data_IF_114612720519
#
_entry.id   IF_114612720519
#
_cell.length_a   1.000
_cell.length_b   1.000
_cell.length_c   1.000
_cell.angle_alpha   90.00
_cell.angle_beta   90.00
_cell.angle_gamma   90.00
#
_symmetry.space_group_name_H-M   'P 1'
#
loop_
_entity.id
_entity.type
_entity.pdbx_description
1 polymer ?
#
# COMPACT_ATOMS: atom_id res chain seq x y z
N UNK A 1 19.55 11.66 -19.10
CA UNK A 1 18.73 11.30 -17.67
C UNK A 1 19.21 11.26 -16.71
N UNK A 2 18.28 11.95 -15.89
CA UNK A 2 18.51 12.28 -14.52
C UNK A 2 18.09 10.96 -13.71
N UNK A 3 19.23 10.34 -12.83
CA UNK A 3 18.34 9.31 -12.28
C UNK A 3 17.85 9.66 -10.74
N UNK A 4 16.87 8.57 -11.04
CA UNK A 4 15.59 9.64 -9.52
C UNK A 4 16.07 8.80 -8.58
N UNK A 5 16.36 9.86 -7.61
CA UNK A 5 16.90 9.18 -6.31
C UNK A 5 15.38 9.39 -5.25
N UNK A 6 15.19 7.87 -5.06
CA UNK A 6 14.01 7.96 -3.84
C UNK A 6 14.21 8.59 -2.42
N UNK A 7 16.01 8.72 -2.02
CA UNK A 7 16.22 9.56 -0.64
C UNK A 7 15.76 11.10 -0.83
N UNK A 8 15.55 11.70 -2.11
CA UNK A 8 15.67 12.94 -2.22
C UNK A 8 14.39 13.61 -1.17
N UNK A 9 13.40 12.38 -0.64
CA UNK A 9 12.11 12.51 -0.14
C UNK A 9 12.71 13.09 1.40
N UNK A 10 13.92 13.27 1.79
CA UNK A 10 14.56 12.84 3.13
C UNK A 10 15.74 13.99 3.57
N UNK A 11 15.95 14.36 2.13
CA UNK A 11 17.14 15.40 2.44
C UNK A 11 16.35 16.65 2.17
N UNK A 12 16.75 17.73 3.78
CA UNK A 12 16.83 18.85 3.73
C UNK A 12 17.01 19.98 2.50
N UNK A 13 16.61 20.26 1.51
CA UNK A 13 17.25 21.22 1.02
C UNK A 13 17.83 22.54 1.89
N UNK A 14 18.92 22.54 2.03
CA UNK A 14 19.32 23.93 2.60
C UNK A 14 19.77 24.86 1.46
N UNK A 15 18.03 25.65 1.50
CA UNK A 15 17.90 26.76 1.08
C UNK A 15 17.93 27.67 2.05
N UNK A 16 18.89 28.68 1.87
CA UNK A 16 19.29 30.15 2.91
C UNK A 16 18.06 30.17 3.58
N UNK A 17 18.14 30.59 4.74
CA UNK A 17 17.80 31.90 5.97
C UNK A 17 17.78 33.14 5.15
N UNK A 18 16.43 33.47 4.73
CA UNK A 18 16.52 34.93 4.16
C UNK A 18 15.92 35.67 5.97
N UNK A 19 16.86 36.25 6.42
CA UNK A 19 16.42 36.76 7.72
C UNK A 19 16.09 37.98 7.23
N UNK A 20 14.59 38.24 6.93
CA UNK A 20 13.86 39.64 6.53
C UNK A 20 12.95 39.61 6.71
N UNK A 21 12.87 39.69 8.34
CA UNK A 21 11.16 39.68 8.85
C UNK A 21 10.74 41.21 8.34
N UNK A 22 9.76 41.94 7.15
CA UNK A 22 8.67 42.82 7.69
C UNK A 22 7.57 42.69 8.68
N UNK A 23 7.77 43.11 9.42
CA UNK A 23 6.32 42.90 10.18
C UNK A 23 4.99 43.91 9.81
N UNK A 24 4.27 42.17 8.98
CA UNK A 24 2.97 43.11 8.70
C UNK A 24 1.86 42.39 9.37
N UNK A 25 1.06 43.20 10.46
CA UNK A 25 0.23 43.13 11.23
C UNK A 25 -1.02 42.52 10.49
N UNK A 26 -1.24 41.27 10.54
CA UNK A 26 -2.68 40.57 10.57
C UNK A 26 -3.64 40.63 11.84
N UNK A 27 -4.69 41.06 11.76
CA UNK A 27 -4.95 41.09 12.68
C UNK A 27 -5.96 40.21 13.30
N UNK A 28 -6.85 39.31 14.37
CA UNK A 28 -7.07 38.46 15.18
C UNK A 28 -8.03 38.06 14.59
N UNK A 29 -7.59 36.42 14.02
CA UNK A 29 -8.23 35.60 13.06
C UNK A 29 -9.39 35.23 14.30
N UNK A 30 -10.52 35.38 14.00
CA UNK A 30 -12.20 35.05 14.46
C UNK A 30 -11.83 33.29 14.48
N UNK A 31 -11.94 32.56 15.13
CA UNK A 31 -12.31 31.15 14.84
C UNK A 31 -14.22 30.93 14.03
N UNK A 32 -14.19 30.59 13.10
CA UNK A 32 -15.70 30.36 12.78
C UNK A 32 -15.95 28.74 12.97
N UNK A 33 -16.67 28.78 14.33
CA UNK A 33 -16.72 27.11 14.53
C UNK A 33 -17.94 26.91 13.41
N UNK A 34 -17.87 25.51 13.49
CA UNK A 34 -19.24 24.59 13.03
C UNK A 34 -20.40 25.05 11.68
N UNK A 35 -20.04 23.65 10.69
CA UNK A 35 -20.80 22.95 10.05
C UNK A 35 -20.39 21.92 9.63
N UNK A 36 -21.43 20.62 10.58
CA UNK A 36 -21.40 19.30 10.36
C UNK A 36 -20.52 18.52 9.37
N UNK A 37 -19.29 18.19 10.35
CA UNK A 37 -18.43 17.14 9.66
C UNK A 37 -19.44 16.20 10.32
N UNK A 38 -19.78 15.02 9.18
CA UNK A 38 -20.39 13.87 9.42
C UNK A 38 -19.83 12.90 9.98
N UNK A 39 -19.55 12.81 10.75
CA UNK A 39 -18.46 11.52 11.62
C UNK A 39 -18.33 10.70 11.13
N UNK A 40 -16.71 10.68 10.27
CA UNK A 40 -15.91 9.91 10.57
C UNK A 40 -14.83 9.81 11.67
N UNK A 41 -15.68 9.17 12.61
CA UNK A 41 -14.45 9.01 14.07
C UNK A 41 -13.16 8.34 13.84
N UNK A 42 -12.42 9.16 13.96
CA UNK A 42 -11.26 8.56 14.86
C UNK A 42 -11.17 7.77 15.67
N UNK A 43 -11.15 6.61 15.06
CA UNK A 43 -10.85 5.05 15.83
C UNK A 43 -9.91 5.45 16.23
N UNK A 44 -9.35 5.67 17.26
CA UNK A 44 -8.42 5.88 18.24
C UNK A 44 -8.93 4.91 19.18
N UNK A 45 -9.59 3.93 19.03
CA UNK A 45 -9.64 2.53 19.87
C UNK A 45 -8.78 1.83 20.17
N UNK A 46 -7.75 2.14 20.60
CA UNK A 46 -6.68 1.15 21.23
C UNK A 46 -7.96 1.00 22.46
N UNK A 47 -7.97 -0.52 22.44
CA UNK A 47 -8.33 -1.55 23.74
C UNK A 47 -8.49 -0.20 24.91
N UNK A 48 -9.23 -0.08 25.79
CA UNK A 48 -9.38 1.16 26.78
C UNK A 48 -8.01 0.68 27.73
N UNK A 49 -7.17 1.98 27.96
CA UNK A 49 -6.13 1.55 28.64
C UNK A 49 -5.98 0.87 29.39
N UNK A 50 -7.43 0.39 30.40
CA UNK A 50 -7.43 -0.62 31.63
C UNK A 50 -7.62 -2.22 31.17
N UNK A 51 -7.58 -2.38 29.69
CA UNK A 51 -7.67 -3.40 29.32
C UNK A 51 -6.84 -4.32 28.45
N UNK A 52 -5.88 -4.03 28.02
CA UNK A 52 -4.87 -4.51 27.12
C UNK A 52 -3.72 -4.46 28.19
N UNK A 53 -2.82 -5.61 28.47
CA UNK A 53 -1.86 -5.47 29.28
C UNK A 53 -0.75 -4.96 28.31
N UNK A 54 -0.74 -4.24 29.49
CA UNK A 54 0.65 -3.07 28.91
C UNK A 54 1.72 -4.06 29.29
N UNK A 55 2.85 -4.39 28.31
CA UNK A 55 3.69 -5.26 28.74
C UNK A 55 4.87 -4.10 28.29
N UNK A 56 5.62 -3.86 29.44
CA UNK A 56 7.08 -3.13 28.78
C UNK A 56 8.39 -3.83 28.03
N UNK A 57 9.56 -3.18 27.23
CA UNK A 57 10.51 -4.04 27.44
C UNK A 57 10.98 -4.65 28.01
N UNK A 58 10.91 -4.21 28.93
CA UNK A 58 11.58 -4.67 30.71
C UNK A 58 10.92 -6.10 31.00
N UNK A 59 9.50 -6.76 30.53
CA UNK A 59 9.14 -8.22 30.34
C UNK A 59 9.29 -9.10 29.65
N UNK A 60 10.21 -8.84 28.35
CA UNK A 60 10.63 -9.54 27.65
C UNK A 60 11.84 -10.24 28.38
N UNK A 61 12.58 -11.50 27.40
CA UNK A 61 13.47 -12.15 28.09
C UNK A 61 14.78 -11.65 27.62
N UNK A 62 15.74 -11.33 28.26
CA UNK A 62 17.05 -10.75 27.82
C UNK A 62 17.51 -11.97 27.35
N UNK A 63 18.56 -11.74 26.13
CA UNK A 63 19.55 -12.70 25.95
C UNK A 63 20.53 -13.34 27.22
N UNK A 64 20.66 -12.27 27.70
CA UNK A 64 21.59 -13.14 29.27
C UNK A 64 20.81 -14.17 30.00
N UNK A 65 19.35 -14.47 30.32
CA UNK A 65 18.49 -15.60 30.66
C UNK A 65 18.72 -16.24 29.52
N UNK A 66 19.15 -16.41 28.54
CA UNK A 66 19.02 -17.77 27.50
C UNK A 66 17.96 -18.17 27.29
N UNK A 67 16.88 -17.72 26.98
CA UNK A 67 16.28 -17.95 26.34
C UNK A 67 15.81 -19.19 24.99
N UNK A 68 15.31 -20.21 25.33
CA UNK A 68 15.35 -21.12 24.47
C UNK A 68 14.14 -20.78 23.28
N UNK A 69 15.00 -21.56 21.64
CA UNK A 69 14.74 -21.97 20.68
C UNK A 69 12.91 -21.60 20.39
N UNK A 70 12.14 -22.30 21.22
CA UNK A 70 10.41 -22.19 21.40
C UNK A 70 10.33 -20.56 21.58
N UNK A 71 11.04 -20.41 22.53
CA UNK A 71 10.11 -19.24 23.18
C UNK A 71 10.65 -18.06 22.76
N UNK A 72 11.97 -17.90 22.16
CA UNK A 72 11.98 -16.55 20.92
C UNK A 72 10.96 -16.62 19.91
N UNK A 73 10.87 -18.01 18.74
CA UNK A 73 10.03 -18.21 18.01
C UNK A 73 8.48 -18.17 18.38
N UNK A 74 8.20 -18.07 19.58
CA UNK A 74 6.67 -18.12 19.89
C UNK A 74 7.02 -16.22 19.95
N UNK A 75 7.64 -15.17 20.80
CA UNK A 75 7.47 -14.22 20.95
C UNK A 75 7.74 -13.44 19.55
N UNK A 76 8.31 -13.89 18.54
CA UNK A 76 8.35 -13.30 17.46
C UNK A 76 7.79 -13.64 16.58
N UNK A 77 6.77 -14.82 16.50
CA UNK A 77 5.30 -14.84 15.75
C UNK A 77 4.49 -14.14 16.24
N UNK A 78 4.20 -14.16 17.32
CA UNK A 78 3.03 -13.08 17.97
C UNK A 78 3.27 -11.55 18.15
N UNK A 79 4.59 -11.16 18.24
CA UNK A 79 5.10 -9.97 17.50
C UNK A 79 5.19 -9.10 16.33
N UNK A 80 5.29 -10.56 14.97
CA UNK A 80 4.69 -10.31 13.97
C UNK A 80 3.34 -9.33 13.35
N UNK A 81 3.51 -8.73 12.58
CA UNK A 81 2.05 -7.79 11.79
C UNK A 81 1.30 -9.07 11.55
N UNK A 82 -0.06 -8.63 11.28
CA UNK A 82 -0.84 -9.13 10.65
C UNK A 82 -0.40 -9.18 9.40
N UNK A 83 -1.16 -10.07 8.37
CA UNK A 83 -1.55 -10.20 6.55
C UNK A 83 -2.21 -8.73 6.83
N UNK A 84 -0.94 -8.04 6.05
CA UNK A 84 -1.77 -6.75 6.05
C UNK A 84 -2.41 -6.76 4.87
N UNK A 85 -4.03 -6.16 5.22
CA UNK A 85 -5.44 -6.19 4.30
C UNK A 85 -5.17 -4.75 3.40
N UNK A 86 -5.25 -3.81 3.89
CA UNK A 86 -5.26 -2.72 3.35
C UNK A 86 -3.85 -1.80 3.99
N UNK A 87 -4.17 -0.18 3.15
CA UNK A 87 -3.12 0.69 3.55
C UNK A 87 -4.10 1.29 4.80
N UNK A 88 -3.26 2.43 5.38
CA UNK A 88 -3.33 3.27 6.54
C UNK A 88 -3.46 2.12 7.65
N UNK A 89 -3.75 2.13 9.36
CA UNK A 89 -3.48 1.61 10.15
C UNK A 89 -4.42 0.52 10.73
N UNK A 90 -4.69 -0.29 9.11
CA UNK A 90 -5.41 -1.61 9.49
C UNK A 90 -7.33 -1.37 10.32
N UNK A 91 -8.01 -2.53 10.03
CA UNK A 91 -9.25 -2.78 11.10
C UNK A 91 -8.65 -3.15 12.23
N UNK A 92 -8.87 -2.02 13.11
CA UNK A 92 -8.73 -2.18 14.75
C UNK A 92 -9.73 -3.29 15.31
N UNK A 93 -9.56 -4.21 15.14
CA UNK A 93 -10.69 -5.30 16.01
C UNK A 93 -11.33 -4.83 17.48
N UNK A 94 -12.41 -4.45 17.20
CA UNK A 94 -13.18 -3.51 18.62
C UNK A 94 -12.90 -4.68 19.79
N UNK A 95 -12.46 -5.82 19.45
CA UNK A 95 -13.23 -6.55 20.79
C UNK A 95 -11.24 -7.62 20.42
N UNK A 96 -10.89 -7.70 22.10
CA UNK A 96 -10.27 -8.38 22.39
C UNK A 96 -10.58 -9.95 22.23
N UNK A 97 -9.45 -10.55 21.24
CA UNK A 97 -9.58 -12.03 20.91
C UNK A 97 -9.23 -13.32 22.05
N UNK A 98 -9.75 -14.18 21.55
CA UNK A 98 -9.41 -15.43 22.41
C UNK A 98 -8.37 -15.56 22.58
N UNK A 99 -7.45 -16.36 23.62
CA UNK A 99 -6.35 -16.85 23.17
C UNK A 99 -6.02 -17.52 22.33
N UNK A 100 -6.57 -19.00 21.70
CA UNK A 100 -6.78 -19.45 21.21
C UNK A 100 -6.97 -19.11 19.35
N UNK A 101 -7.88 -18.06 18.80
CA UNK A 101 -7.95 -17.57 18.11
C UNK A 101 -6.87 -16.53 18.03
N UNK A 102 -6.12 -16.21 18.61
CA UNK A 102 -4.53 -15.77 18.29
C UNK A 102 -3.18 -16.65 17.94
N UNK A 103 -3.73 -17.81 18.70
CA UNK A 103 -2.69 -18.51 18.49
C UNK A 103 -2.40 -19.34 16.75
N UNK A 104 -4.43 -19.11 16.73
CA UNK A 104 -4.08 -20.02 15.28
C UNK A 104 -4.21 -18.74 14.62
N UNK A 105 -4.32 -17.65 14.76
CA UNK A 105 -4.04 -16.14 13.23
C UNK A 105 -2.26 -16.41 13.33
N UNK A 106 -1.69 -16.26 14.65
CA UNK A 106 0.26 -16.59 13.91
C UNK A 106 0.43 -17.83 13.99
N UNK A 107 -0.45 -18.84 13.50
CA UNK A 107 0.19 -20.37 13.17
C UNK A 107 1.64 -20.68 14.82
N UNK A 108 0.70 -20.33 15.92
CA UNK A 108 1.55 -21.02 17.10
C UNK A 108 1.01 -22.35 17.76
N UNK A 109 1.43 -23.01 17.39
CA UNK A 109 1.45 -24.51 18.42
C UNK A 109 0.54 -24.20 19.72
N UNK A 110 -0.25 -24.84 20.36
CA UNK A 110 -0.44 -25.25 21.54
C UNK A 110 0.59 -25.48 22.46
N UNK A 111 1.31 -26.63 22.31
CA UNK A 111 2.43 -27.01 23.03
C UNK A 111 3.64 -26.20 22.82
N UNK A 112 3.89 -25.65 22.08
CA UNK A 112 5.10 -24.62 21.65
C UNK A 112 4.32 -23.55 22.62
N UNK A 113 3.29 -22.92 22.71
CA UNK A 113 2.85 -21.56 23.57
C UNK A 113 2.39 -21.60 24.78
N UNK A 114 2.28 -23.22 24.96
CA UNK A 114 2.56 -23.74 26.50
C UNK A 114 3.88 -23.73 27.52
N UNK A 115 5.02 -24.36 26.42
CA UNK A 115 5.99 -24.33 26.96
C UNK A 115 6.75 -22.96 27.00
N UNK A 116 6.47 -22.13 26.09
CA UNK A 116 6.80 -20.99 26.36
C UNK A 116 6.39 -20.31 27.07
N UNK A 117 5.29 -20.04 27.60
CA UNK A 117 4.76 -19.54 29.00
C UNK A 117 5.10 -20.55 30.25
N UNK A 118 5.38 -21.25 30.39
CA UNK A 118 5.99 -22.44 31.30
C UNK A 118 7.47 -21.94 31.82
N UNK A 119 8.32 -21.89 31.01
CA UNK A 119 9.59 -20.80 30.83
C UNK A 119 9.42 -19.47 30.96
N UNK A 120 8.86 -18.73 30.91
CA UNK A 120 8.70 -17.49 31.07
C UNK A 120 8.22 -17.41 32.67
N UNK A 121 7.23 -18.24 33.19
CA UNK A 121 6.61 -17.88 34.54
C UNK A 121 7.58 -18.33 35.21
N UNK A 122 8.92 -19.42 35.19
CA UNK A 122 9.80 -19.94 35.55
C UNK A 122 10.86 -19.02 35.92
N UNK A 123 11.00 -18.18 35.20
CA UNK A 123 11.79 -17.15 34.97
C UNK A 123 11.98 -16.10 34.98
N UNK A 124 10.33 -15.95 35.59
CA UNK A 124 9.75 -14.77 36.69
C UNK A 124 9.49 -13.45 35.56
N UNK A 125 9.79 -13.57 34.35
CA UNK A 125 9.33 -12.70 33.28
C UNK A 125 7.62 -12.35 33.07
N UNK A 126 7.69 -10.88 32.97
CA UNK A 126 6.52 -10.16 33.01
C UNK A 126 5.74 -10.30 31.97
N UNK A 127 5.95 -10.85 30.81
CA UNK A 127 5.30 -10.79 29.73
C UNK A 127 4.36 -12.69 29.92
N UNK A 128 4.84 -13.42 31.01
CA UNK A 128 4.81 -14.51 31.16
C UNK A 128 3.48 -14.55 32.12
N UNK A 129 3.41 -13.94 33.02
CA UNK A 129 2.11 -13.95 33.49
C UNK A 129 0.80 -14.43 33.95
N UNK A 130 0.33 -14.32 32.39
CA UNK A 130 -0.50 -15.16 32.51
C UNK A 130 -0.97 -15.80 30.68
N UNK A 131 -1.40 -16.24 30.68
CA UNK A 131 -1.89 -16.76 28.85
C UNK A 131 -2.59 -15.75 27.95
N UNK A 132 -3.04 -15.00 28.78
CA UNK A 132 -3.30 -13.59 28.39
C UNK A 132 -2.63 -12.58 27.91
N UNK A 133 -1.94 -12.19 29.30
CA UNK A 133 -0.83 -11.62 29.05
C UNK A 133 0.44 -11.75 27.87
N UNK A 134 0.65 -13.05 27.87
CA UNK A 134 1.69 -14.18 26.89
C UNK A 134 0.86 -13.54 25.07
N UNK A 135 -0.47 -13.87 25.73
CA UNK A 135 -0.76 -14.06 23.92
C UNK A 135 -1.11 -11.89 23.43
N UNK A 136 -1.36 -11.60 24.67
CA UNK A 136 -1.38 -10.10 24.69
C UNK A 136 0.23 -9.29 23.46
N UNK A 137 0.73 -10.16 23.28
CA UNK A 137 2.19 -9.48 22.50
C UNK A 137 1.55 -8.90 21.07
N UNK A 138 0.21 -9.73 20.42
CA UNK A 138 -0.21 -9.38 19.19
C UNK A 138 -0.59 -8.23 19.54
N UNK A 139 -1.22 -7.65 20.43
CA UNK A 139 -1.58 -5.68 20.36
C UNK A 139 -0.38 -5.41 20.66
N UNK A 140 0.74 -5.67 20.92
CA UNK A 140 1.83 -4.69 21.51
C UNK A 140 2.21 -3.86 20.25
N UNK A 141 2.78 -5.30 19.27
CA UNK A 141 3.29 -4.70 18.24
C UNK A 141 2.30 -2.88 17.50
N UNK A 142 1.06 -2.68 17.98
CA UNK A 142 0.07 -1.69 17.75
C UNK A 142 0.16 -0.56 18.64
N UNK A 143 0.31 -0.82 19.88
CA UNK A 143 0.19 0.42 20.68
C UNK A 143 1.30 0.59 21.58
N UNK A 144 2.43 0.38 21.54
CA UNK A 144 3.92 0.34 22.21
C UNK A 144 4.72 1.57 20.70
N UNK A 145 5.53 2.45 21.25
CA UNK A 145 6.83 2.69 21.21
C UNK A 145 7.70 1.51 20.06
N UNK A 146 7.13 1.99 18.44
CA UNK A 146 7.93 0.97 17.79
C UNK A 146 9.72 0.93 18.38
N UNK A 147 10.07 2.12 18.74
CA UNK A 147 11.56 2.21 18.56
C UNK A 147 12.10 1.32 19.91
N UNK A 148 11.19 0.59 21.16
CA UNK A 148 12.00 -0.19 21.75
C UNK A 148 11.63 -1.44 21.42
N UNK A 149 10.54 -1.74 20.63
CA UNK A 149 10.79 -3.43 19.98
C UNK A 149 11.60 -3.43 18.95
N UNK A 150 12.18 -2.23 18.17
CA UNK A 150 13.34 -2.39 17.30
C UNK A 150 14.32 -2.76 18.19
N UNK A 151 14.69 -2.17 19.04
CA UNK A 151 16.06 -2.04 19.87
C UNK A 151 16.10 -3.31 20.39
N UNK A 152 15.04 -4.31 21.37
CA UNK A 152 14.75 -5.61 21.44
C UNK A 152 15.59 -6.28 20.51
N UNK A 153 14.54 -6.86 19.00
CA UNK A 153 15.26 -7.37 18.03
C UNK A 153 16.78 -6.94 17.51
N UNK A 154 16.83 -5.79 17.61
CA UNK A 154 18.47 -5.36 17.04
C UNK A 154 19.49 -6.41 18.08
N UNK A 155 19.21 -5.81 19.01
CA UNK A 155 20.30 -7.01 20.54
C UNK A 155 20.10 -8.15 20.03
N UNK A 156 19.15 -8.81 19.91
CA UNK A 156 18.63 -10.78 19.74
C UNK A 156 19.55 -10.58 18.38
N UNK A 157 19.31 -9.76 17.23
CA UNK A 157 20.55 -10.02 15.82
C UNK A 157 21.91 -10.23 16.22
N UNK A 158 22.19 -9.11 17.31
CA UNK A 158 23.70 -8.62 17.75
C UNK A 158 24.14 -9.25 18.57
N UNK A 159 24.01 -10.38 19.11
CA UNK A 159 23.90 -11.49 19.58
C UNK A 159 24.90 -12.85 19.67
N UNK A 160 24.90 -12.74 18.06
CA UNK A 160 25.23 -14.16 17.58
C UNK A 160 24.28 -15.67 18.30
N UNK A 161 23.34 -15.46 19.47
CA UNK A 161 23.04 -16.20 20.04
C UNK A 161 23.88 -17.25 20.63
N UNK A 162 25.33 -17.38 20.03
CA UNK A 162 26.11 -17.92 20.70
C UNK A 162 25.81 -19.33 21.92
N UNK A 163 25.23 -19.49 22.50
CA UNK A 163 24.55 -19.96 23.96
C UNK A 163 23.25 -21.45 23.18
N UNK A 164 22.87 -21.28 22.10
CA UNK A 164 22.49 -22.03 21.46
C UNK A 164 23.08 -22.83 20.18
N UNK A 165 23.01 -24.29 20.62
CA UNK A 165 24.25 -25.05 19.61
C UNK A 165 23.85 -25.53 18.25
N UNK A 166 22.48 -25.07 17.87
CA UNK A 166 21.92 -25.32 16.79
C UNK A 166 22.10 -24.36 15.59
N UNK A 167 22.90 -24.47 14.76
CA UNK A 167 23.38 -23.27 13.92
C UNK A 167 22.16 -22.84 12.67
N UNK A 168 21.54 -24.27 12.38
CA UNK A 168 19.63 -23.75 11.37
C UNK A 168 18.86 -23.07 12.51
N UNK A 169 19.07 -22.97 13.68
CA UNK A 169 17.97 -22.34 14.60
C UNK A 169 18.27 -21.11 15.21
N UNK A 170 19.57 -20.79 15.13
CA UNK A 170 20.17 -19.30 15.14
C UNK A 170 20.07 -18.69 13.84
N UNK A 171 20.21 -19.11 12.73
CA UNK A 171 20.23 -18.38 11.91
C UNK A 171 18.32 -18.26 11.44
N UNK A 172 17.79 -19.07 11.59
CA UNK A 172 16.07 -18.75 11.41
C UNK A 172 15.75 -17.70 12.64
N UNK A 173 16.21 -17.67 13.56
CA UNK A 173 16.10 -16.65 14.81
C UNK A 173 16.14 -15.39 13.75
N UNK A 174 17.55 -15.43 13.58
CA UNK A 174 18.06 -13.97 13.03
C UNK A 174 17.62 -13.47 12.32
N UNK A 175 16.92 -14.10 10.86
CA UNK A 175 16.05 -14.07 9.93
C UNK A 175 14.57 -13.73 10.69
N UNK A 176 14.06 -13.92 11.20
CA UNK A 176 12.85 -13.74 12.15
C UNK A 176 13.04 -12.43 12.17
N UNK A 177 14.31 -12.24 13.16
CA UNK A 177 13.86 -10.92 14.13
C UNK A 177 14.32 -9.78 13.30
N UNK A 178 15.28 -9.77 12.14
CA UNK A 178 15.25 -8.76 10.93
C UNK A 178 14.19 -8.68 10.19
N UNK A 179 13.22 -10.06 9.93
CA UNK A 179 11.82 -9.39 9.46
C UNK A 179 11.18 -8.57 9.84
N UNK A 180 11.31 -8.62 11.33
CA UNK A 180 10.34 -8.25 12.29
C UNK A 180 10.85 -6.82 12.35
N UNK A 181 11.97 -6.48 12.11
CA UNK A 181 12.73 -5.68 12.16
C UNK A 181 11.90 -4.09 11.07
N UNK A 182 12.25 -5.25 10.07
CA UNK A 182 12.33 -4.22 8.86
C UNK A 182 10.66 -4.09 8.35
N UNK A 183 9.83 -4.97 9.10
CA UNK A 183 8.02 -4.88 8.75
C UNK A 183 7.74 -3.72 9.69
N UNK A 184 8.43 -2.94 11.19
CA UNK A 184 8.41 -2.46 11.69
C UNK A 184 9.43 -1.17 11.26
N UNK A 185 10.13 -0.43 10.65
CA UNK A 185 10.97 0.53 10.40
C UNK A 185 10.42 0.85 8.81
N UNK A 186 8.89 0.74 8.68
CA UNK A 186 8.49 1.90 7.46
C UNK A 186 8.77 0.45 6.08
N UNK A 187 7.69 0.97 4.65
CA UNK A 187 8.27 0.43 3.68
C UNK A 187 9.19 0.19 2.89
N UNK A 188 9.89 1.26 3.15
CA UNK A 188 11.98 0.77 2.38
C UNK A 188 12.53 -0.06 3.13
N UNK A 189 12.26 -0.10 4.48
CA UNK A 189 12.97 -1.62 5.05
C UNK A 189 12.82 -2.95 5.14
N UNK A 190 11.14 -2.85 4.60
CA UNK A 190 10.52 -4.12 4.40
C UNK A 190 10.77 -4.75 3.21
N UNK A 191 11.10 -6.42 3.15
CA UNK A 191 10.91 -7.31 2.25
C UNK A 191 10.14 -7.46 1.52
N UNK A 192 10.21 -8.18 0.48
CA UNK A 192 8.86 -8.28 -0.40
C UNK A 192 7.69 -9.72 -0.07
N UNK A 193 6.95 -8.88 0.11
CA UNK A 193 5.89 -9.79 0.36
C UNK A 193 3.92 -10.06 -0.01
N UNK A 194 3.24 -11.00 0.06
CA UNK A 194 1.98 -10.85 -0.55
C UNK A 194 0.91 -10.00 0.32
N UNK A 195 0.79 -8.58 0.15
CA UNK A 195 -0.65 -8.32 0.36
C UNK A 195 -1.92 -8.76 0.01
N UNK A 196 -2.95 -8.97 1.25
CA UNK A 196 -4.40 -9.43 0.93
C UNK A 196 -5.07 -8.13 0.95
N UNK A 197 -5.23 -7.63 -0.18
CA UNK A 197 -6.37 -6.19 -0.36
C UNK A 197 -7.78 -6.73 -0.35
N UNK A 198 -8.57 -6.11 0.60
CA UNK A 198 -9.63 -6.39 0.66
C UNK A 198 -10.38 -4.90 -0.07
N UNK A 199 -11.42 -4.95 -0.79
CA UNK A 199 -11.70 -4.09 -1.53
C UNK A 199 -12.76 -3.97 -1.18
N UNK A 200 -13.54 -2.58 0.13
CA UNK A 200 -15.08 -2.19 0.00
C UNK A 200 -15.90 -2.70 -1.13
N UNK A 201 -17.11 -3.31 -0.79
CA UNK A 201 -18.12 -3.80 -1.63
C UNK A 201 -17.74 -5.18 -2.62
N UNK A 202 -16.58 -5.34 -2.46
CA UNK A 202 -16.23 -6.97 -2.73
C UNK A 202 -15.76 -7.98 -1.85
N UNK A 203 -15.69 -7.82 -0.29
CA UNK A 203 -15.23 -8.04 0.72
C UNK A 203 -15.12 -9.38 0.76
N UNK A 204 -15.52 -10.39 -0.30
CA UNK A 204 -16.19 -11.85 -0.05
C UNK A 204 -15.03 -12.24 -0.78
N UNK A 205 -14.18 -11.45 -1.76
CA UNK A 205 -12.97 -11.77 -3.04
C UNK A 205 -12.10 -11.27 -2.26
N UNK A 206 -10.87 -11.97 -1.73
CA UNK A 206 -9.59 -11.42 -1.32
C UNK A 206 -8.33 -11.63 -2.36
N UNK A 207 -8.24 -10.49 -2.30
CA UNK A 207 -7.11 -10.22 -3.53
C UNK A 207 -5.29 -10.20 -3.10
N UNK A 208 -4.96 -10.50 -3.59
CA UNK A 208 -3.44 -11.10 -3.44
C UNK A 208 -2.63 -10.58 -4.18
N UNK A 209 -1.83 -9.78 -3.98
CA UNK A 209 -0.77 -8.95 -4.51
C UNK A 209 0.31 -9.07 -3.72
N UNK A 210 1.53 -9.61 -4.80
CA UNK A 210 3.07 -9.86 -4.67
C UNK A 210 3.39 -8.11 -4.60
N UNK A 211 4.40 -7.79 -4.11
CA UNK A 211 5.02 -6.83 -3.65
C UNK A 211 6.81 -7.00 -3.42
N UNK A 212 7.38 -6.98 -4.55
CA UNK A 212 8.77 -7.02 -4.19
C UNK A 212 9.35 -6.24 -3.45
N UNK A 213 10.73 -6.54 -2.52
CA UNK A 213 11.36 -5.31 -2.13
C UNK A 213 11.32 -4.33 -2.79
N UNK A 214 11.62 -3.17 -1.66
CA UNK A 214 12.11 -1.68 -2.45
C UNK A 214 13.37 -1.27 -2.74
N UNK A 215 13.59 -2.32 -3.90
CA UNK A 215 15.43 -1.84 -3.70
C UNK A 215 15.54 -1.10 -5.99
N UNK A 216 16.30 -0.21 -5.31
CA UNK A 216 16.02 0.34 -6.44
C UNK A 216 15.16 1.28 -7.34
N UNK A 217 14.88 1.03 -8.64
CA UNK A 217 13.74 1.61 -9.51
C UNK A 217 12.22 0.41 -9.26
N UNK A 218 12.33 0.23 -8.23
CA UNK A 218 11.46 -0.71 -8.20
C UNK A 218 9.91 -0.60 -7.72
N UNK A 219 9.71 1.02 -7.67
CA UNK A 219 8.35 1.67 -7.55
C UNK A 219 6.91 1.16 -8.26
N UNK A 220 7.21 0.63 -9.58
CA UNK A 220 6.12 0.89 -10.13
C UNK A 220 5.49 -1.25 -9.80
N UNK A 221 6.62 -1.40 -8.87
CA UNK A 221 5.94 -2.80 -7.96
C UNK A 221 6.01 -2.97 -6.74
N UNK A 222 4.82 -2.05 -6.24
CA UNK A 222 4.59 -1.11 -4.98
C UNK A 222 2.47 -0.96 -5.68
N UNK A 223 1.83 -1.51 -4.86
CA UNK A 223 0.58 -1.17 -4.49
C UNK A 223 0.23 -0.03 -4.04
N UNK A 224 -0.13 1.32 -4.92
CA UNK A 224 -0.60 3.02 -4.49
C UNK A 224 -1.93 2.96 -3.93
N UNK A 225 -2.16 4.08 -2.92
CA UNK A 225 -3.69 4.64 -2.62
C UNK A 225 -4.68 4.46 -3.79
N UNK A 226 -4.11 4.92 -4.42
CA UNK A 226 -5.25 5.67 -5.96
C UNK A 226 -5.54 4.34 -6.20
N UNK A 227 -4.73 2.92 -6.92
CA UNK A 227 -5.19 1.87 -7.19
C UNK A 227 -6.23 1.26 -6.01
N UNK A 228 -6.26 1.42 -4.88
CA UNK A 228 -7.36 0.76 -3.89
C UNK A 228 -8.49 1.48 -4.09
N UNK A 229 -8.63 2.82 -4.35
CA UNK A 229 -9.70 3.84 -4.18
C UNK A 229 -10.21 3.77 -5.72
N UNK A 230 -9.47 3.59 -6.39
CA UNK A 230 -10.01 3.33 -7.85
C UNK A 230 -10.69 2.06 -7.75
N UNK A 231 -10.39 0.92 -7.62
CA UNK A 231 -10.73 -0.64 -7.12
C UNK A 231 -11.97 -0.11 -6.85
N UNK A 232 -11.99 0.54 -5.65
CA UNK A 232 -13.30 0.69 -4.67
C UNK A 232 -14.87 1.16 -5.18
N UNK A 233 -13.93 2.50 -6.36
CA UNK A 233 -14.94 3.24 -7.25
C UNK A 233 -15.63 1.83 -8.59
N UNK A 234 -14.55 1.28 -9.00
CA UNK A 234 -15.09 0.52 -10.07
C UNK A 234 -16.11 -0.54 -9.48
N UNK A 235 -16.07 -0.96 -8.51
CA UNK A 235 -16.87 -1.74 -7.59
C UNK A 235 -18.13 -1.97 -7.35
N UNK A 236 -18.13 -0.10 -7.08
CA UNK A 236 -19.39 0.06 -6.64
C UNK A 236 -19.83 1.00 -8.05
N UNK A 237 -19.53 1.46 -8.88
CA UNK A 237 -20.07 1.94 -10.40
C UNK A 237 -19.19 1.10 -11.68
N UNK A 238 -19.61 -0.03 -11.88
CA UNK A 238 -18.59 -0.57 -12.97
C UNK A 238 -19.49 -0.04 -13.85
N UNK A 239 -20.31 -0.46 -14.12
CA UNK A 239 -21.42 -0.33 -15.58
C UNK A 239 -21.22 0.90 -15.93
N UNK A 240 -20.82 2.19 -15.00
CA UNK A 240 -20.92 3.52 -14.85
C UNK A 240 -19.55 4.27 -15.49
N UNK A 241 -18.66 3.59 -15.03
CA UNK A 241 -17.68 3.80 -15.01
C UNK A 241 -16.44 3.15 -16.34
N UNK A 242 -16.73 2.03 -16.35
CA UNK A 242 -16.13 1.37 -17.58
C UNK A 242 -17.06 0.39 -18.59
N UNK A 243 -16.70 0.66 -20.17
CA UNK A 243 -16.62 0.64 -21.17
C UNK A 243 -15.61 0.08 -21.90
N UNK A 244 -15.73 -1.73 -22.36
CA UNK A 244 -14.62 -2.19 -22.90
C UNK A 244 -14.86 -1.53 -24.67
N UNK A 245 -13.69 -2.12 -25.02
CA UNK A 245 -12.61 -2.38 -24.73
C UNK A 245 -11.64 -1.72 -23.57
N UNK A 246 -10.96 -2.14 -22.55
CA UNK A 246 -10.75 -1.29 -21.42
C UNK A 246 -8.83 -1.42 -21.47
N UNK A 247 -8.00 -0.28 -21.25
CA UNK A 247 -7.01 -0.80 -21.08
C UNK A 247 -6.69 0.19 -19.70
N UNK A 248 -5.88 -0.64 -19.25
CA UNK A 248 -5.02 0.31 -17.97
C UNK A 248 -3.25 0.30 -18.01
N UNK A 249 -3.21 1.58 -18.07
CA UNK A 249 -1.81 2.38 -18.00
C UNK A 249 -1.19 2.34 -16.82
N UNK A 250 -0.08 2.33 -16.52
CA UNK A 250 1.13 1.51 -15.46
C UNK A 250 0.35 1.16 -14.28
N UNK A 251 -0.17 0.21 -14.76
CA UNK A 251 -0.76 -0.93 -14.38
C UNK A 251 -0.03 -1.34 -12.74
N UNK A 252 0.77 -0.85 -12.67
CA UNK A 252 2.05 -1.27 -11.46
C UNK A 252 1.90 -3.35 -11.08
N UNK A 253 1.17 -3.36 -10.00
CA UNK A 253 0.76 -4.81 -9.29
C UNK A 253 -0.32 -5.54 -9.84
N UNK A 254 -1.15 -4.82 -10.61
CA UNK A 254 -2.31 -5.19 -11.39
C UNK A 254 -3.75 -5.04 -10.80
N UNK A 255 -3.55 -4.64 -9.24
CA UNK A 255 -4.77 -4.17 -8.71
C UNK A 255 -6.42 -3.99 -9.67
N UNK A 256 -6.10 -3.12 -10.06
CA UNK A 256 -7.15 -2.60 -10.66
C UNK A 256 -7.79 -3.34 -11.79
N UNK A 257 -6.79 -4.07 -12.74
CA UNK A 257 -7.26 -5.45 -13.63
C UNK A 257 -7.47 -6.15 -13.28
N UNK A 258 -7.13 -6.74 -12.09
CA UNK A 258 -7.39 -7.70 -11.71
C UNK A 258 -9.12 -7.46 -11.21
N UNK A 259 -9.45 -6.20 -10.63
CA UNK A 259 -10.62 -6.35 -10.02
C UNK A 259 -11.67 -6.15 -11.63
N UNK A 260 -11.31 -5.20 -12.55
CA UNK A 260 -12.07 -5.53 -13.56
C UNK A 260 -12.17 -7.14 -14.27
N UNK A 261 -11.22 -7.53 -14.48
CA UNK A 261 -11.40 -8.97 -14.36
C UNK A 261 -12.55 -10.27 -13.38
N UNK A 262 -12.09 -9.81 -12.25
CA UNK A 262 -13.01 -10.45 -10.93
C UNK A 262 -14.54 -9.44 -11.62
N UNK A 263 -14.91 -8.75 -11.61
CA UNK A 263 -15.88 -8.56 -12.14
C UNK A 263 -16.51 -8.27 -13.37
N UNK A 264 -16.21 -9.37 -14.20
CA UNK A 264 -16.43 -9.81 -15.26
C UNK A 264 -16.17 -9.41 -16.65
N UNK A 265 -15.32 -8.20 -16.81
CA UNK A 265 -14.93 -7.86 -17.79
C UNK A 265 -14.18 -8.21 -18.74
N UNK A 266 -14.06 -8.63 -20.00
CA UNK A 266 -13.45 -9.71 -20.54
C UNK A 266 -12.03 -9.45 -21.77
N UNK A 267 -12.07 -8.13 -21.70
CA UNK A 267 -11.33 -6.92 -22.78
C UNK A 267 -10.85 -5.84 -21.87
N UNK A 268 -10.35 -6.50 -21.27
CA UNK A 268 -9.31 -6.00 -20.03
C UNK A 268 -7.47 -6.04 -20.57
N UNK A 269 -7.35 -4.66 -20.68
CA UNK A 269 -5.60 -5.24 -21.35
C UNK A 269 -4.66 -4.11 -19.62
N UNK A 270 -3.93 -4.57 -18.87
CA UNK A 270 -3.02 -4.19 -18.14
C UNK A 270 -1.88 -4.28 -18.76
N UNK A 271 -1.30 -3.02 -18.50
CA UNK A 271 -0.35 -2.28 -19.03
C UNK A 271 0.99 -1.85 -18.17
N UNK A 272 2.38 -2.17 -18.67
CA UNK A 272 3.15 -1.59 -17.97
C UNK A 272 4.71 -1.50 -18.43
N UNK A 273 5.93 -1.23 -18.28
CA UNK A 273 7.04 -1.26 -18.59
C UNK A 273 7.56 -2.96 -18.68
N UNK A 274 8.09 -3.46 -19.22
CA UNK A 274 9.12 -4.89 -19.22
C UNK A 274 9.52 -5.45 -17.79
N UNK A 275 9.90 -4.53 -17.09
CA UNK A 275 10.53 -4.82 -15.58
C UNK A 275 9.58 -5.06 -14.76
N UNK A 276 8.40 -5.23 -14.91
CA UNK A 276 6.92 -4.71 -13.89
C UNK A 276 5.95 -6.02 -14.35
N UNK A 277 6.26 -5.83 -16.05
CA UNK A 277 5.25 -6.95 -16.43
C UNK A 277 5.15 -8.57 -16.09
N UNK A 278 6.33 -9.17 -15.82
CA UNK A 278 6.36 -10.01 -14.98
C UNK A 278 5.41 -10.26 -13.98
N UNK A 279 5.74 -9.53 -12.84
CA UNK A 279 5.05 -9.23 -11.30
C UNK A 279 3.95 -9.29 -11.72
N UNK A 280 3.62 -8.30 -12.49
CA UNK A 280 2.03 -8.27 -12.63
C UNK A 280 1.08 -9.70 -13.35
N UNK A 281 1.95 -10.33 -13.98
CA UNK A 281 1.48 -11.43 -14.49
C UNK A 281 1.55 -12.22 -13.49
N UNK A 282 2.46 -12.59 -12.36
CA UNK A 282 2.40 -13.37 -11.33
C UNK A 282 0.97 -12.84 -10.42
N UNK A 283 0.83 -11.73 -10.51
CA UNK A 283 -0.21 -10.79 -9.64
C UNK A 283 -1.52 -11.69 -10.22
N UNK A 284 -1.99 -11.58 -11.54
CA UNK A 284 -2.73 -12.53 -12.28
C UNK A 284 -2.72 -13.38 -11.62
N UNK A 285 -2.19 -14.86 -11.93
CA UNK A 285 -1.92 -15.93 -11.37
C UNK A 285 -2.89 -15.86 -9.95
N UNK A 286 -2.16 -14.78 -8.98
CA UNK A 286 -2.27 -15.20 -8.18
C UNK A 286 -3.48 -15.24 -7.61
N UNK A 287 -4.45 -14.89 -8.40
CA UNK A 287 -6.03 -14.71 -8.21
C UNK A 287 -6.86 -15.58 -8.79
N UNK A 288 -6.20 -16.38 -9.72
CA UNK A 288 -6.92 -17.36 -10.54
C UNK A 288 -7.59 -16.94 -11.93
N UNK A 289 -6.24 -16.18 -12.43
CA UNK A 289 -6.42 -15.39 -13.52
C UNK A 289 -5.30 -15.43 -14.74
N UNK A 290 -5.13 -17.00 -14.18
CA UNK A 290 -3.64 -17.63 -15.66
C UNK A 290 -3.89 -17.87 -16.90
N UNK A 291 -5.85 -18.11 -17.08
CA UNK A 291 -5.82 -18.01 -18.61
C UNK A 291 -5.83 -16.57 -19.38
N UNK A 292 -5.98 -15.52 -18.42
CA UNK A 292 -5.92 -13.90 -18.70
C UNK A 292 -4.97 -13.66 -18.99
N UNK A 293 -3.69 -14.19 -18.70
CA UNK A 293 -2.03 -13.85 -18.83
C UNK A 293 -2.05 -12.99 -20.26
N UNK A 294 -2.25 -13.25 -21.33
CA UNK A 294 -2.10 -12.36 -22.27
C UNK A 294 -2.95 -10.63 -22.39
N UNK A 295 -3.73 -10.64 -21.57
CA UNK A 295 -4.16 -9.17 -21.36
C UNK A 295 -2.94 -8.46 -20.55
N UNK A 296 -1.99 -9.33 -20.08
CA UNK A 296 -0.87 -8.42 -19.08
C UNK A 296 -0.13 -8.20 -20.35
N UNK A 297 0.09 -6.83 -20.94
CA UNK A 297 1.47 -6.33 -21.81
C UNK A 297 2.16 -5.51 -21.71
N UNK A 298 3.38 -5.23 -22.63
CA UNK A 298 4.33 -3.94 -22.44
C UNK A 298 3.71 -2.87 -22.75
N UNK A 299 3.56 -2.08 -22.73
CA UNK A 299 3.35 -0.99 -22.98
C UNK A 299 4.41 0.32 -22.54
N UNK A 300 5.17 0.89 -23.21
CA UNK A 300 6.19 1.87 -22.55
C UNK A 300 5.60 3.23 -22.91
N UNK A 301 4.97 4.30 -22.36
CA UNK A 301 4.60 5.70 -23.07
C UNK A 301 5.45 6.09 -23.58
N UNK A 302 6.42 6.68 -23.44
CA UNK A 302 7.87 7.31 -24.30
C UNK A 302 7.82 6.67 -25.32
N UNK A 303 7.82 5.48 -25.65
CA UNK A 303 7.67 4.68 -27.16
C UNK A 303 6.51 3.35 -27.17
N UNK A 304 5.34 3.84 -27.54
CA UNK A 304 4.67 2.53 -28.25
C UNK A 304 4.49 1.96 -29.71
N UNK A 305 5.31 2.13 -30.01
CA UNK A 305 5.55 1.71 -31.46
C UNK A 305 5.38 0.41 -31.42
N UNK A 306 6.13 -0.40 -31.05
CA UNK A 306 6.09 -1.57 -30.59
C UNK A 306 4.78 -2.34 -30.46
N UNK A 307 4.28 -1.83 -29.17
CA UNK A 307 2.81 -2.09 -28.69
C UNK A 307 1.78 -2.03 -30.18
N UNK A 308 2.18 -0.75 -30.42
CA UNK A 308 1.12 -0.39 -31.39
C UNK A 308 1.18 -1.95 -33.38
N UNK A 309 2.71 -1.79 -33.28
CA UNK A 309 3.12 -2.69 -34.39
C UNK A 309 2.53 -3.87 -34.35
N UNK A 310 2.32 -4.67 -32.99
CA UNK A 310 1.60 -6.06 -32.30
C UNK A 310 0.22 -5.75 -32.43
N UNK A 311 -0.43 -4.41 -31.65
CA UNK A 311 -1.59 -4.59 -32.13
C UNK A 311 -2.49 -3.39 -32.76
N UNK A 312 -2.05 -3.59 -34.16
CA UNK A 312 -2.35 -2.11 -35.12
C UNK A 312 -3.75 -1.85 -34.86
N UNK A 313 -4.72 -2.49 -34.62
CA UNK A 313 -6.09 -1.78 -34.45
C UNK A 313 -6.51 -1.91 -33.25
N UNK A 314 -6.17 -1.96 -32.48
CA UNK A 314 -6.32 -1.88 -30.74
C UNK A 314 -6.84 -0.42 -30.44
N UNK A 315 -8.04 -0.04 -30.17
CA UNK A 315 -8.79 1.09 -29.61
C UNK A 315 -9.53 0.53 -28.23
N UNK A 316 -9.92 1.43 -27.34
CA UNK A 316 -10.13 1.44 -26.41
C UNK A 316 -10.96 2.08 -25.83
N UNK A 317 -12.53 1.73 -25.65
CA UNK A 317 -13.30 2.48 -25.08
C UNK A 317 -13.25 3.15 -23.40
N UNK A 318 -12.84 2.66 -22.48
CA UNK A 318 -11.89 3.35 -21.24
C UNK A 318 -10.71 3.26 -21.22
N UNK A 319 -10.05 4.22 -20.59
CA UNK A 319 -8.66 4.10 -20.34
C UNK A 319 -8.50 4.54 -18.86
N UNK A 320 -8.05 3.44 -17.96
CA UNK A 320 -7.63 3.73 -16.48
C UNK A 320 -6.41 4.50 -16.35
N UNK A 321 -6.42 5.17 -15.34
CA UNK A 321 -4.61 5.53 -14.55
C UNK A 321 -5.00 5.66 -13.10
N UNK A 322 -4.02 5.07 -12.28
CA UNK A 322 -3.94 5.37 -10.80
C UNK A 322 -2.77 5.88 -10.69
N UNK A 323 -2.42 6.82 -9.77
CA UNK A 323 -1.45 7.82 -9.18
C UNK A 323 -0.28 7.51 -10.62
N UNK A 324 -0.36 8.38 -12.05
CA UNK A 324 0.53 8.09 -13.10
C UNK A 324 1.42 9.28 -13.17
N UNK A 325 1.24 10.27 -12.30
CA UNK A 325 2.23 11.36 -12.26
C UNK A 325 3.40 11.74 -11.31
N UNK A 326 4.69 11.65 -11.59
CA UNK A 326 5.50 11.05 -10.77
C UNK A 326 7.12 11.95 -11.78
N UNK A 327 6.89 12.33 -12.78
CA UNK A 327 7.91 12.74 -13.75
C UNK A 327 7.13 13.84 -14.67
N UNK A 328 7.86 14.77 -15.05
CA UNK A 328 7.35 15.97 -16.03
C UNK A 328 6.96 15.73 -17.45
N UNK A 329 7.57 14.44 -17.98
CA UNK A 329 7.25 14.11 -19.40
C UNK A 329 6.25 12.98 -19.25
N UNK A 330 5.24 12.71 -18.10
CA UNK A 330 4.57 11.74 -17.58
C UNK A 330 3.19 12.27 -18.78
N UNK A 331 2.71 13.49 -18.29
CA UNK A 331 1.38 14.24 -19.02
C UNK A 331 1.60 14.33 -20.31
N UNK A 332 2.69 14.38 -20.82
CA UNK A 332 2.88 14.33 -22.75
C UNK A 332 2.80 13.12 -23.15
N UNK A 333 3.23 12.27 -22.57
CA UNK A 333 3.94 10.77 -22.79
C UNK A 333 2.32 10.11 -22.67
N UNK A 334 1.27 10.44 -21.75
CA UNK A 334 0.31 9.88 -21.65
C UNK A 334 -1.00 10.36 -22.56
N UNK A 335 -0.86 11.60 -22.81
CA UNK A 335 -1.43 12.46 -23.62
C UNK A 335 -1.68 12.00 -25.27
N UNK A 336 0.01 11.53 -25.33
CA UNK A 336 -0.22 10.99 -26.96
C UNK A 336 -1.00 9.63 -26.97
N UNK A 337 -0.46 8.67 -26.13
CA UNK A 337 -0.73 7.43 -25.76
C UNK A 337 -2.23 7.54 -25.96
N UNK A 338 -3.25 8.52 -25.40
CA UNK A 338 -4.76 8.78 -25.37
C UNK A 338 -4.72 9.02 -26.45
N UNK A 339 -4.00 9.84 -27.53
CA UNK A 339 -4.20 10.52 -28.61
C UNK A 339 -4.67 8.98 -29.56
N UNK A 340 -3.83 8.23 -29.67
CA UNK A 340 -3.47 7.20 -30.39
C UNK A 340 -4.88 6.07 -30.30
N UNK A 341 -5.00 5.74 -29.00
CA UNK A 341 -5.61 4.53 -28.31
C UNK A 341 -6.64 4.70 -28.07
N UNK A 342 -7.41 5.56 -27.54
CA UNK A 342 -8.50 6.07 -27.01
C UNK A 342 -9.71 5.84 -28.49
N UNK A 343 -10.86 5.28 -28.21
CA UNK A 343 -11.62 5.71 -29.67
C UNK A 343 -12.51 7.25 -29.29
N UNK A 344 -11.86 7.81 -30.43
CA UNK A 344 -12.51 8.70 -30.71
C UNK A 344 -13.91 9.39 -31.02
N UNK A 345 -14.90 8.43 -31.97
CA UNK A 345 -16.07 9.16 -32.27
C UNK A 345 -17.12 7.77 -31.71
N UNK A 346 -16.82 7.81 -30.49
CA UNK A 346 -17.72 7.09 -29.68
C UNK A 346 -17.54 8.42 -28.22
N UNK A 347 -18.91 9.22 -27.91
CA UNK A 347 -19.34 9.93 -26.51
C UNK A 347 -19.22 9.23 -25.48
N UNK A 348 -19.38 7.84 -25.83
CA UNK A 348 -18.72 6.85 -24.72
C UNK A 348 -17.14 6.72 -23.75
N UNK A 349 -17.08 6.82 -24.89
CA UNK A 349 -15.19 6.83 -24.86
C UNK A 349 -14.75 7.51 -23.26
N UNK A 350 -13.80 6.95 -22.70
CA UNK A 350 -13.21 7.88 -21.41
C UNK A 350 -12.16 7.28 -21.09
N UNK A 351 -11.41 8.43 -19.97
CA UNK A 351 -10.51 8.30 -19.27
C UNK A 351 -10.87 8.12 -17.66
N UNK A 352 -10.87 7.32 -17.52
CA UNK A 352 -11.03 7.59 -15.78
C UNK A 352 -9.81 7.68 -14.84
N UNK A 353 -9.30 8.33 -13.96
CA UNK A 353 -7.64 8.92 -13.51
C UNK A 353 -8.25 8.94 -11.89
N UNK A 354 -7.76 8.39 -11.27
CA UNK A 354 -7.30 8.71 -9.31
C UNK A 354 -6.15 9.13 -9.28
N UNK A 355 -5.32 10.29 -9.22
CA UNK A 355 -4.31 10.53 -8.34
C UNK A 355 -4.11 11.17 -6.96
N UNK A 356 -3.07 11.21 -6.58
CA UNK A 356 -2.72 11.78 -4.91
C UNK A 356 -2.91 13.14 -5.06
N UNK A 357 -2.86 14.09 -4.04
CA UNK A 357 -2.86 15.08 -3.67
C UNK A 357 -1.34 15.53 -3.76
N UNK A 358 -0.24 15.21 -3.98
CA UNK A 358 1.65 15.51 -3.64
C UNK A 358 1.63 16.83 -3.55
N UNK A 359 2.12 17.57 -3.12
CA UNK A 359 2.72 19.09 -3.55
C UNK A 359 3.70 19.34 -4.61
N UNK A 360 4.54 18.27 -4.31
CA UNK A 360 5.81 18.10 -5.72
C UNK A 360 5.49 18.28 -6.80
N UNK A 361 3.98 17.76 -7.18
CA UNK A 361 3.67 17.32 -8.53
C UNK A 361 2.42 18.03 -8.62
N UNK A 362 2.12 19.17 -8.40
CA UNK A 362 1.08 20.41 -8.27
C UNK A 362 1.55 20.30 -9.49
N UNK A 363 2.40 21.19 -10.23
CA UNK A 363 2.67 21.81 -11.73
C UNK A 363 2.37 20.87 -12.54
N UNK A 364 2.98 19.39 -12.18
CA UNK A 364 2.77 18.55 -13.38
C UNK A 364 1.50 17.91 -13.62
N UNK A 365 0.61 17.90 -12.52
CA UNK A 365 -0.81 17.80 -12.73
C UNK A 365 -1.42 18.62 -12.99
N UNK A 366 -1.45 19.59 -12.55
CA UNK A 366 -1.79 21.18 -13.78
C UNK A 366 -1.70 21.18 -15.29
N UNK A 367 -0.34 20.63 -15.54
CA UNK A 367 0.07 20.32 -16.86
C UNK A 367 -0.50 19.73 -17.87
N UNK A 368 -1.25 18.58 -17.10
CA UNK A 368 -1.66 17.41 -17.40
C UNK A 368 -3.03 17.80 -17.60
N UNK A 369 -3.65 18.30 -16.91
CA UNK A 369 -4.84 19.17 -17.02
C UNK A 369 -5.25 19.64 -18.12
N UNK A 370 -4.34 20.64 -18.39
CA UNK A 370 -4.15 21.56 -19.56
C UNK A 370 -3.84 20.93 -20.40
N UNK A 371 -3.38 19.21 -20.76
CA UNK A 371 -2.89 19.05 -21.96
C UNK A 371 -4.40 18.13 -22.27
N UNK A 372 -5.08 17.48 -21.49
CA UNK A 372 -6.29 16.98 -21.38
C UNK A 372 -7.47 17.82 -22.33
N UNK A 373 -7.26 19.03 -21.54
CA UNK A 373 -8.37 19.96 -22.39
C UNK A 373 -8.05 20.24 -23.39
N UNK A 374 -6.70 20.89 -23.98
CA UNK A 374 -6.24 21.10 -25.46
C UNK A 374 -6.61 20.02 -26.14
N UNK A 375 -6.47 19.18 -26.11
CA UNK A 375 -6.94 17.85 -26.78
C UNK A 375 -8.60 17.52 -27.37
N UNK A 376 -9.54 17.84 -26.58
CA UNK A 376 -10.71 18.02 -26.79
C UNK A 376 -11.05 17.10 -25.27
N UNK A 377 -10.55 16.81 -24.27
CA UNK A 377 -11.26 15.99 -23.65
C UNK A 377 -11.87 16.84 -22.65
N UNK A 378 -13.13 16.70 -22.18
CA UNK A 378 -13.95 17.64 -21.39
C UNK A 378 -13.93 16.84 -20.12
N UNK A 379 -13.64 17.52 -19.14
CA UNK A 379 -14.12 16.89 -17.71
C UNK A 379 -15.68 16.65 -17.47
N UNK A 380 -16.07 15.75 -16.80
CA UNK A 380 -17.51 15.44 -16.84
C UNK A 380 -18.06 14.69 -14.91
N UNK A 381 -16.71 14.63 -13.95
CA UNK A 381 -16.93 13.90 -12.79
C UNK A 381 -15.51 14.30 -12.34
N UNK A 382 -15.40 15.56 -10.70
CA UNK A 382 -14.49 15.74 -10.01
C UNK A 382 -15.32 15.13 -9.17
N UNK A 383 -14.40 14.24 -8.18
CA UNK A 383 -14.18 13.70 -6.58
C UNK A 383 -13.16 14.36 -5.98
N UNK A 384 -13.53 14.36 -4.81
CA UNK A 384 -12.33 13.86 -3.60
C UNK A 384 -12.31 13.12 -2.72
N UNK A 385 -11.31 12.22 -2.15
CA UNK A 385 -11.60 11.37 -1.12
C UNK A 385 -10.20 11.51 -0.77
N UNK A 386 -10.65 10.88 0.45
CA UNK A 386 -9.54 10.89 1.67
C UNK A 386 -8.94 9.33 1.76
N UNK A 387 -7.57 9.14 1.88
CA UNK A 387 -7.21 7.69 1.99
C UNK A 387 -5.85 7.50 2.50
N UNK A 388 -5.49 6.41 2.55
CA UNK A 388 -4.23 6.06 2.70
C UNK A 388 -3.37 5.31 1.72
N UNK A 389 -1.92 5.52 1.69
CA UNK A 389 -1.06 4.72 0.90
C UNK A 389 -0.11 3.98 2.12
N UNK A 390 1.09 3.50 1.85
CA UNK A 390 2.24 3.31 3.04
C UNK A 390 2.65 4.52 3.39
N UNK A 391 2.68 5.57 3.07
CA UNK A 391 3.35 6.39 3.57
C UNK A 391 3.11 7.88 4.30
N UNK A 392 1.24 7.44 4.54
CA UNK A 392 0.45 8.01 5.25
C UNK A 392 -1.09 8.40 4.48
N UNK A 393 -1.70 9.24 5.41
CA UNK A 393 -3.23 9.72 4.60
C UNK A 393 -2.78 10.80 3.59
N UNK A 394 -3.56 10.50 2.46
CA UNK A 394 -3.41 11.44 0.92
C UNK A 394 -4.94 11.84 0.97
N UNK A 395 -5.36 13.33 0.55
CA UNK A 395 -6.22 13.59 -0.69
C UNK A 395 -5.74 12.68 -1.82
N UNK A 396 -6.68 12.45 -2.41
CA UNK A 396 -6.88 11.64 -3.68
C UNK A 396 -8.13 12.68 -4.86
N UNK A 397 -7.99 12.93 -5.97
CA UNK A 397 -8.69 13.41 -6.69
C UNK A 397 -9.09 12.20 -8.08
N UNK A 398 -10.17 12.12 -8.41
CA UNK A 398 -10.97 11.15 -8.36
C UNK A 398 -11.08 11.57 -10.04
N UNK A 399 -10.83 11.36 -11.40
CA UNK A 399 -11.59 12.51 -12.52
C UNK A 399 -11.84 11.60 -13.83
N UNK A 400 -13.14 11.83 -14.55
CA UNK A 400 -13.39 11.35 -15.59
C UNK A 400 -13.70 12.34 -16.55
N UNK A 401 -13.08 12.25 -17.84
CA UNK A 401 -12.92 12.85 -19.01
C UNK A 401 -13.47 11.95 -20.39
N UNK A 402 -14.06 12.80 -21.26
CA UNK A 402 -14.69 11.96 -22.15
C UNK A 402 -14.48 13.22 -23.37
N UNK A 403 -14.91 12.62 -24.75
CA UNK A 403 -14.50 14.02 -25.78
C UNK A 403 -15.75 14.34 -25.87
N UNK A 404 -15.24 15.81 -26.14
CA UNK A 404 -16.22 17.06 -26.14
C UNK A 404 -17.18 17.01 -27.52
N UNK A 405 -18.31 17.18 -27.61
CA UNK A 405 -18.87 17.05 -28.99
C UNK A 405 -18.38 17.89 -29.77
N UNK A 406 -17.83 17.50 -30.99
CA UNK A 406 -17.50 17.92 -31.95
C UNK A 406 -18.46 18.78 -32.45
N UNK A 407 -18.76 20.26 -32.33
CA UNK A 407 -19.10 21.33 -33.27
C UNK A 407 -18.30 20.80 -34.84
N UNK A 408 -18.68 19.94 -35.32
CA UNK A 408 -18.47 20.35 -37.13
C UNK A 408 -19.28 21.74 -37.40
N UNK A 409 -18.48 22.59 -37.18
CA UNK A 409 -18.95 23.82 -37.82
C UNK A 409 -19.06 23.59 -39.42
#
# INVERSE_FOLDING_TARGET
MAEFDPLEYYSFSDKQRDTSITKQSYGPIRLIHQASATKLTECKVVPSEDKTPIIDILDLPTISSKPPYEVLTTIFKLLALDVQTNFGPGVIESEILPVQKILNKKNVQKDQFSFSLSWLQNHHFGVGKSSETFAGLYYWSRVISKNSMINYLTNIVSSDLSYMDNEKQRNELMEQAAKLIGENSGRTARAGFVRTIIVPGFEKEEIKIKEPAMTGDNIGMKTWGSSLIMAEKIVNNAKELLKEPILELGSGTGLTGIICRKLGFKKVLSTDLPTIVPNLKANFVLNGLESDLSSCKVLDWSNFSGFRSENPNCMFSTIILSDPIYSDEHPTWICNVLKEFLVRDDPQSRVIIEIPLRSLFEKTRENFWILLEAMGLIETTVEENEGYDDFGEYKFLFKVYKWGKYTRD
#
